data_IF_777403433689
#
_entry.id   IF_777403433689
#
_cell.length_a   1.000
_cell.length_b   1.000
_cell.length_c   1.000
_cell.angle_alpha   90.00
_cell.angle_beta   90.00
_cell.angle_gamma   90.00
#
_symmetry.space_group_name_H-M   'P 1'
#
loop_
_entity.id
_entity.type
_entity.pdbx_description
1 polymer ?
#
# COMPACT_ATOMS: atom_id res chain seq x y z
N UNK A 1 -2.64 14.89 -53.84
CA UNK A 1 -2.94 15.04 -51.81
C UNK A 1 -2.01 13.84 -51.35
N UNK A 2 -0.82 14.78 -51.45
CA UNK A 2 -0.21 13.05 -50.40
C UNK A 2 -0.68 13.89 -48.81
N UNK A 3 -1.18 13.08 -48.64
CA UNK A 3 -1.25 12.61 -47.10
C UNK A 3 -0.32 12.35 -46.30
N UNK A 4 0.16 13.07 -45.68
CA UNK A 4 1.69 12.36 -44.64
C UNK A 4 0.64 12.29 -43.22
N UNK A 5 0.14 10.71 -43.25
CA UNK A 5 0.08 10.40 -41.78
C UNK A 5 1.00 10.58 -41.05
N UNK A 6 1.52 11.30 -40.52
CA UNK A 6 2.87 11.61 -39.34
C UNK A 6 2.30 11.02 -37.71
N UNK A 7 2.72 9.42 -38.24
CA UNK A 7 2.43 8.73 -37.35
C UNK A 7 3.53 9.06 -35.61
N UNK A 8 2.81 9.79 -34.65
CA UNK A 8 2.72 10.61 -33.56
C UNK A 8 3.00 9.21 -32.87
N UNK A 9 4.93 8.66 -32.37
CA UNK A 9 4.58 7.33 -31.28
C UNK A 9 4.50 8.27 -30.01
N UNK A 10 3.43 7.90 -29.24
CA UNK A 10 2.95 8.01 -28.08
C UNK A 10 3.89 7.05 -26.80
N UNK A 11 4.65 7.14 -25.89
CA UNK A 11 5.09 6.27 -25.51
C UNK A 11 4.33 6.23 -23.79
N UNK A 12 3.69 5.86 -23.50
CA UNK A 12 3.09 5.57 -22.01
C UNK A 12 3.82 4.80 -20.55
N UNK A 13 4.24 5.86 -19.70
CA UNK A 13 5.08 5.36 -18.86
C UNK A 13 3.82 5.26 -17.45
N UNK A 14 4.64 4.11 -16.67
CA UNK A 14 3.68 3.46 -15.47
C UNK A 14 5.07 3.33 -14.50
N UNK A 15 4.27 3.94 -13.06
CA UNK A 15 5.78 3.99 -12.44
C UNK A 15 5.39 4.84 -10.74
N UNK A 16 5.94 4.56 -9.93
CA UNK A 16 5.77 5.32 -8.60
C UNK A 16 5.10 6.65 -9.12
N UNK A 17 4.37 7.39 -8.21
CA UNK A 17 3.97 9.42 -8.77
C UNK A 17 5.21 9.14 -8.29
N UNK A 18 5.92 9.58 -7.21
CA UNK A 18 7.16 10.21 -6.37
C UNK A 18 8.39 10.32 -7.26
N UNK A 19 8.48 9.54 -7.88
CA UNK A 19 9.61 9.41 -8.93
C UNK A 19 9.01 10.10 -10.17
N UNK A 20 7.68 9.76 -10.76
CA UNK A 20 7.50 10.02 -12.07
C UNK A 20 7.39 11.67 -12.49
N UNK A 21 6.05 11.74 -11.11
CA UNK A 21 5.92 13.64 -10.99
C UNK A 21 6.94 14.99 -11.00
N UNK A 22 8.10 14.27 -10.36
CA UNK A 22 9.32 15.32 -10.91
C UNK A 22 9.48 15.23 -12.58
N UNK A 23 9.34 13.96 -13.26
CA UNK A 23 9.81 14.11 -14.63
C UNK A 23 8.24 15.04 -15.34
N UNK A 24 7.59 15.59 -14.93
CA UNK A 24 6.32 15.90 -15.56
C UNK A 24 6.28 17.43 -15.61
N UNK A 25 6.52 18.34 -17.22
CA UNK A 25 6.04 19.10 -17.23
C UNK A 25 4.83 19.87 -17.57
N UNK A 26 4.37 18.87 -17.41
CA UNK A 26 2.63 19.48 -17.81
C UNK A 26 1.60 18.38 -17.53
N UNK A 27 0.22 18.54 -17.00
CA UNK A 27 -0.80 17.95 -16.38
C UNK A 27 -2.07 17.93 -17.67
N UNK A 28 -2.83 16.79 -17.28
CA UNK A 28 -4.51 16.62 -17.98
C UNK A 28 -5.10 17.00 -16.82
N UNK A 29 -6.20 18.31 -17.23
CA UNK A 29 -7.42 18.14 -16.39
C UNK A 29 -8.10 16.99 -16.69
N UNK A 30 -9.31 16.93 -15.83
CA UNK A 30 -10.62 15.88 -15.99
C UNK A 30 -11.56 15.91 -17.24
N UNK A 31 -10.88 17.56 -17.94
CA UNK A 31 -11.45 17.80 -19.30
C UNK A 31 -10.61 17.54 -20.17
N UNK A 32 -9.84 16.62 -20.19
CA UNK A 32 -8.36 16.96 -21.05
C UNK A 32 -7.86 17.61 -21.50
N UNK A 33 -7.69 18.80 -21.41
CA UNK A 33 -6.71 20.24 -20.96
C UNK A 33 -5.45 19.81 -20.89
N UNK A 34 -4.60 20.01 -21.16
CA UNK A 34 -3.13 20.34 -21.29
C UNK A 34 -2.95 21.22 -20.11
N UNK A 35 -2.19 21.36 -19.09
CA UNK A 35 -1.67 22.55 -18.48
C UNK A 35 -0.18 22.52 -17.96
N UNK A 36 0.51 23.11 -18.32
CA UNK A 36 1.82 23.71 -17.55
C UNK A 36 1.86 23.31 -15.95
N UNK A 37 2.97 22.61 -15.91
CA UNK A 37 3.14 21.90 -14.48
C UNK A 37 3.09 23.04 -13.02
N UNK A 38 4.05 24.19 -13.60
CA UNK A 38 3.46 25.31 -12.73
C UNK A 38 3.58 24.86 -11.05
N UNK A 39 3.03 25.79 -10.27
CA UNK A 39 1.99 25.68 -9.05
C UNK A 39 1.53 24.70 -8.41
N UNK A 40 0.85 23.73 -9.59
CA UNK A 40 0.20 22.54 -9.38
C UNK A 40 0.93 21.08 -8.88
N UNK A 41 2.27 21.39 -8.93
CA UNK A 41 3.04 19.96 -8.58
C UNK A 41 2.96 20.26 -7.06
N UNK A 42 3.11 21.45 -6.42
CA UNK A 42 2.77 21.56 -4.83
C UNK A 42 1.49 20.31 -4.57
N UNK A 43 0.61 21.08 -4.84
CA UNK A 43 -0.67 19.76 -5.23
C UNK A 43 -0.85 18.44 -5.25
N UNK A 44 -0.10 17.97 -6.26
CA UNK A 44 -0.29 16.41 -6.72
C UNK A 44 0.75 15.99 -5.82
N UNK A 45 2.25 16.64 -5.21
CA UNK A 45 2.91 16.31 -3.71
C UNK A 45 2.05 15.85 -2.73
N UNK A 46 1.28 17.23 -2.05
CA UNK A 46 0.63 16.79 -0.94
C UNK A 46 0.01 15.76 -1.34
N UNK A 47 -1.20 15.23 -2.62
CA UNK A 47 -2.10 14.26 -2.80
C UNK A 47 -1.21 12.57 -2.69
N UNK A 48 -0.01 12.64 -2.94
CA UNK A 48 0.88 11.63 -3.24
C UNK A 48 1.26 11.49 -1.96
N UNK A 49 1.89 12.41 -1.54
CA UNK A 49 2.17 12.45 0.30
C UNK A 49 1.22 12.02 1.00
N UNK A 50 0.00 12.24 0.95
CA UNK A 50 -1.22 12.05 1.77
C UNK A 50 -1.91 10.44 1.36
N UNK A 51 -1.34 9.84 0.12
CA UNK A 51 -1.62 8.34 -0.56
C UNK A 51 -0.33 7.87 0.54
N UNK A 52 0.67 7.79 0.53
CA UNK A 52 1.54 6.94 1.09
C UNK A 52 1.19 7.47 2.86
N UNK A 53 0.70 8.36 3.33
CA UNK A 53 0.43 8.19 4.74
C UNK A 53 -0.63 7.68 5.13
N UNK A 54 -1.34 7.79 4.21
CA UNK A 54 -2.89 6.29 4.31
C UNK A 54 -2.50 5.06 3.76
N UNK A 55 -1.43 4.74 3.57
CA UNK A 55 -0.94 3.16 2.87
C UNK A 55 -1.76 3.10 1.81
N UNK A 56 -1.96 3.78 0.98
CA UNK A 56 -2.24 3.44 -0.66
C UNK A 56 -1.19 3.90 -1.67
N UNK A 57 -0.64 2.75 -1.95
CA UNK A 57 0.82 3.54 -3.06
C UNK A 57 0.22 3.73 -4.44
N UNK A 58 1.02 5.18 -4.23
CA UNK A 58 0.43 5.94 -5.55
C UNK A 58 1.37 5.82 -6.71
N UNK A 59 0.24 5.06 -7.86
CA UNK A 59 0.90 4.94 -9.51
C UNK A 59 0.20 6.34 -10.33
N UNK A 60 1.71 7.09 -10.94
CA UNK A 60 1.51 7.82 -11.81
C UNK A 60 1.68 7.23 -13.37
N UNK A 61 1.39 7.84 -14.42
CA UNK A 61 0.62 7.50 -15.39
C UNK A 61 0.61 8.64 -16.20
N UNK A 62 2.02 8.59 -17.36
CA UNK A 62 2.78 10.00 -17.62
C UNK A 62 2.43 9.30 -19.58
N UNK A 63 3.05 10.01 -20.52
CA UNK A 63 3.47 9.61 -21.41
C UNK A 63 4.14 10.82 -21.88
N UNK A 64 5.28 10.35 -23.05
CA UNK A 64 6.07 10.86 -23.86
C UNK A 64 5.65 11.13 -25.44
N UNK A 65 5.61 12.31 -26.15
CA UNK A 65 5.56 12.23 -27.51
C UNK A 65 6.23 12.30 -28.45
N UNK A 66 7.23 11.43 -29.09
CA UNK A 66 8.93 11.40 -29.70
C UNK A 66 8.45 12.61 -31.15
N UNK A 67 9.32 13.56 -30.84
CA UNK A 67 9.56 13.96 -32.50
C UNK A 67 10.24 13.15 -33.87
N UNK A 68 9.54 12.71 -34.83
CA UNK A 68 10.67 11.81 -35.71
C UNK A 68 11.47 11.83 -35.87
N UNK A 69 12.84 10.97 -35.46
CA UNK A 69 14.30 10.43 -36.06
C UNK A 69 14.72 11.40 -34.59
N UNK A 70 14.12 10.75 -33.67
CA UNK A 70 15.25 10.61 -32.03
C UNK A 70 14.96 9.37 -31.60
N UNK A 71 16.02 8.61 -31.80
CA UNK A 71 16.14 7.02 -30.75
C UNK A 71 16.02 7.31 -29.13
N UNK A 72 14.87 6.74 -29.14
CA UNK A 72 14.91 6.17 -27.42
C UNK A 72 16.09 6.75 -26.19
N UNK A 73 16.07 8.11 -25.84
CA UNK A 73 16.19 8.48 -24.64
C UNK A 73 15.10 8.81 -23.40
N UNK A 74 14.93 7.94 -22.90
CA UNK A 74 14.05 8.90 -21.93
C UNK A 74 14.18 10.48 -21.53
N UNK A 75 13.83 10.63 -21.76
CA UNK A 75 14.52 12.44 -21.03
C UNK A 75 13.32 12.30 -19.67
N UNK A 76 14.59 12.52 -19.28
CA UNK A 76 14.00 12.45 -17.57
C UNK A 76 13.18 14.07 -17.85
N UNK A 77 13.09 14.63 -18.52
CA UNK A 77 12.48 15.97 -18.72
C UNK A 77 11.25 15.96 -19.63
N UNK A 78 10.41 16.50 -19.01
CA UNK A 78 9.25 17.09 -20.78
C UNK A 78 8.13 16.09 -20.66
N UNK A 79 7.99 15.34 -19.43
CA UNK A 79 6.67 14.55 -19.81
C UNK A 79 4.96 14.93 -19.70
N UNK A 80 4.04 14.56 -19.36
CA UNK A 80 2.93 15.01 -19.99
C UNK A 80 2.17 13.90 -18.55
N UNK A 81 1.61 14.18 -17.32
CA UNK A 81 0.93 13.61 -16.30
C UNK A 81 -0.64 13.37 -16.81
N UNK A 82 -0.52 12.31 -16.91
CA UNK A 82 -2.21 11.88 -17.06
C UNK A 82 -3.10 11.97 -16.10
N UNK A 83 -2.77 10.87 -15.17
CA UNK A 83 -3.19 10.76 -14.13
C UNK A 83 -2.17 10.18 -12.58
N UNK A 84 -2.86 10.26 -11.30
CA UNK A 84 -2.41 9.72 -10.11
C UNK A 84 -3.05 9.10 -9.84
N UNK A 85 -2.91 7.30 -9.43
CA UNK A 85 -4.31 6.53 -9.12
C UNK A 85 -3.42 5.78 -7.45
N UNK A 86 -4.37 6.09 -6.31
CA UNK A 86 -3.72 5.29 -5.49
C UNK A 86 -4.36 3.89 -5.29
N UNK A 87 -3.43 2.80 -5.06
CA UNK A 87 -3.78 1.37 -5.23
C UNK A 87 -3.81 1.00 -3.76
N UNK A 88 -4.62 1.16 -2.91
CA UNK A 88 -4.64 0.17 -1.53
C UNK A 88 -4.15 -1.37 -1.34
N UNK A 89 -3.14 -1.69 -1.35
CA UNK A 89 -3.15 -3.40 -1.10
C UNK A 89 -3.39 -3.74 0.22
N UNK A 90 -3.47 -3.05 1.12
CA UNK A 90 -3.77 -3.22 2.32
C UNK A 90 -4.65 -4.39 1.99
N UNK A 91 -4.17 -5.06 3.81
CA UNK A 91 -5.07 -5.15 4.89
C UNK A 91 -4.60 -3.86 5.68
N UNK A 92 -5.89 -3.14 6.12
CA UNK A 92 -5.86 -2.02 7.19
C UNK A 92 -4.96 -2.01 8.36
N UNK A 93 -3.64 -1.26 8.22
CA UNK A 93 -2.86 -1.14 9.38
C UNK A 93 -3.51 -0.17 10.82
N UNK A 94 -3.82 0.64 9.83
CA UNK A 94 -5.09 1.42 10.73
C UNK A 94 -6.49 0.66 11.29
N UNK A 95 -6.72 -0.42 10.96
CA UNK A 95 -7.77 -1.34 11.75
C UNK A 95 -7.17 -1.77 12.60
N UNK A 96 -5.74 -2.34 12.58
CA UNK A 96 -4.65 -3.15 13.09
C UNK A 96 -4.94 -2.18 14.72
N UNK A 97 -4.07 -1.01 14.16
CA UNK A 97 -4.10 0.01 15.63
C UNK A 97 -5.58 -0.37 16.08
N UNK A 98 -6.40 0.35 15.81
CA UNK A 98 -7.59 0.86 16.14
C UNK A 98 -8.08 -0.68 17.11
N UNK A 99 -7.71 -2.14 16.90
CA UNK A 99 -8.54 -3.00 17.42
C UNK A 99 -7.33 -3.20 18.37
N UNK A 100 -6.35 -3.29 18.42
CA UNK A 100 -4.81 -3.09 19.44
C UNK A 100 -5.05 -2.00 20.50
N UNK A 101 -5.66 -0.61 20.26
CA UNK A 101 -6.55 0.24 21.29
C UNK A 101 -7.41 -0.38 22.53
N UNK A 102 -8.31 -1.18 21.51
CA UNK A 102 -9.63 -1.65 21.92
C UNK A 102 -8.87 -2.99 22.92
N UNK A 103 -7.71 -3.71 23.04
CA UNK A 103 -7.64 -4.66 23.41
C UNK A 103 -8.12 -5.84 22.97
N UNK A 104 -8.37 -5.88 21.88
CA UNK A 104 -8.53 -6.91 20.77
C UNK A 104 -7.22 -7.41 20.27
N UNK A 105 -7.61 -8.86 20.63
CA UNK A 105 -6.64 -10.13 20.06
C UNK A 105 -6.29 -9.90 18.71
N UNK A 106 -5.73 -9.88 17.77
CA UNK A 106 -5.57 -10.20 16.49
C UNK A 106 -4.55 -11.51 16.28
N UNK A 107 -5.45 -12.09 15.66
CA UNK A 107 -4.10 -13.37 15.23
C UNK A 107 -3.89 -13.58 13.90
N UNK A 108 -3.10 -13.41 13.21
CA UNK A 108 -2.29 -13.79 11.26
C UNK A 108 -2.71 -15.32 11.42
N UNK A 109 -3.25 -15.64 10.11
CA UNK A 109 -3.46 -16.92 9.59
C UNK A 109 -3.36 -16.62 8.62
N UNK A 110 -2.11 -17.47 7.53
CA UNK A 110 -2.06 -17.05 6.34
C UNK A 110 -1.62 -18.86 6.21
N UNK A 111 -1.26 -19.12 4.78
CA UNK A 111 -0.98 -20.10 3.30
C UNK A 111 0.32 -20.00 3.68
N UNK A 112 0.90 -18.73 3.70
CA UNK A 112 2.81 -18.55 3.19
C UNK A 112 3.27 -18.86 4.25
N UNK A 113 4.69 -18.88 3.74
CA UNK A 113 5.93 -19.47 4.52
C UNK A 113 6.01 -18.70 5.90
N UNK A 114 6.54 -19.52 6.75
CA UNK A 114 6.13 -18.77 8.22
C UNK A 114 7.37 -17.39 7.99
N UNK A 115 8.17 -17.25 7.18
CA UNK A 115 9.39 -16.32 6.91
C UNK A 115 8.00 -14.99 6.30
N UNK A 116 7.35 -15.29 5.52
CA UNK A 116 6.99 -14.29 4.77
C UNK A 116 5.35 -13.76 5.48
N UNK A 117 5.18 -15.03 6.66
CA UNK A 117 3.60 -14.77 7.57
C UNK A 117 4.15 -13.24 8.51
N UNK A 118 5.69 -13.62 9.32
CA UNK A 118 6.27 -12.60 10.06
C UNK A 118 6.29 -11.24 9.27
N UNK A 119 7.13 -11.35 8.42
CA UNK A 119 7.33 -9.88 7.46
C UNK A 119 5.92 -9.32 7.07
N UNK A 120 4.72 -10.28 6.31
CA UNK A 120 3.52 -9.43 6.76
C UNK A 120 2.87 -9.10 8.27
N UNK A 121 3.07 -10.02 8.71
CA UNK A 121 2.20 -9.50 10.48
C UNK A 121 3.26 -8.12 11.13
N UNK A 122 4.62 -8.16 10.92
CA UNK A 122 5.48 -6.80 11.37
C UNK A 122 4.44 -5.39 10.48
N UNK A 123 4.73 -5.37 9.26
CA UNK A 123 4.15 -4.36 8.03
C UNK A 123 2.42 -3.67 8.83
N UNK A 124 1.89 -5.00 9.36
CA UNK A 124 0.91 -4.56 9.40
C UNK A 124 0.15 -4.32 11.29
N UNK A 125 1.70 -4.50 11.85
CA UNK A 125 1.72 -3.97 13.46
C UNK A 125 0.98 -5.13 14.09
N UNK A 126 1.34 -6.12 13.94
CA UNK A 126 0.21 -7.02 14.42
C UNK A 126 1.40 -7.89 15.26
N UNK A 127 2.74 -7.15 15.09
CA UNK A 127 4.45 -7.82 15.83
C UNK A 127 4.50 -6.49 16.35
N UNK A 128 4.69 -6.62 17.55
CA UNK A 128 5.81 -5.82 18.55
C UNK A 128 6.60 -6.24 19.61
N UNK A 129 7.99 -7.36 18.93
CA UNK A 129 8.82 -7.82 19.53
C UNK A 129 9.33 -9.22 19.38
N UNK A 130 10.57 -9.57 19.83
CA UNK A 130 10.74 -11.02 19.63
C UNK A 130 10.28 -12.03 19.67
N UNK A 131 9.46 -11.84 20.77
CA UNK A 131 8.85 -13.06 21.95
C UNK A 131 7.42 -13.50 21.00
N UNK A 132 7.11 -13.02 20.07
CA UNK A 132 5.83 -13.32 19.19
C UNK A 132 5.99 -14.81 18.51
N UNK A 133 4.86 -15.32 19.06
CA UNK A 133 5.22 -16.97 18.33
C UNK A 133 4.60 -17.27 17.99
N UNK A 134 5.59 -17.83 16.08
CA UNK A 134 4.26 -18.01 15.04
C UNK A 134 4.41 -19.68 14.90
N UNK A 135 3.38 -20.26 14.80
CA UNK A 135 3.05 -21.51 14.60
C UNK A 135 2.73 -22.43 13.25
N UNK A 136 3.90 -23.19 12.76
CA UNK A 136 2.86 -23.67 11.28
C UNK A 136 1.79 -24.67 11.57
N UNK A 137 1.02 -24.81 10.66
CA UNK A 137 -0.35 -25.37 10.75
C UNK A 137 0.11 -26.88 10.89
N UNK A 138 1.38 -27.56 10.26
CA UNK A 138 1.38 -28.97 10.80
C UNK A 138 1.47 -29.60 12.76
N UNK A 139 2.36 -27.97 13.02
CA UNK A 139 3.03 -28.23 14.46
C UNK A 139 1.59 -27.85 15.09
N UNK A 140 0.74 -26.86 14.60
CA UNK A 140 0.16 -26.47 15.89
C UNK A 140 -1.40 -27.81 15.74
N UNK A 141 -1.17 -28.76 14.54
CA UNK A 141 -2.60 -29.82 14.37
C UNK A 141 -1.88 -31.10 15.39
N UNK A 142 -0.46 -31.29 15.88
CA UNK A 142 0.07 -31.95 16.63
C UNK A 142 0.11 -31.41 18.34
N UNK A 143 -0.31 -30.31 18.70
CA UNK A 143 -1.04 -29.94 20.11
C UNK A 143 -1.97 -31.03 20.17
N UNK A 144 -2.01 -30.77 21.70
CA UNK A 144 -3.51 -31.46 22.48
C UNK A 144 -4.61 -30.28 22.01
N UNK A 145 -5.57 -30.59 22.73
CA UNK A 145 -6.82 -30.00 22.49
C UNK A 145 -6.77 -28.74 23.55
N UNK A 146 -6.26 -29.16 24.60
CA UNK A 146 -6.17 -27.75 25.59
C UNK A 146 -5.02 -26.53 25.30
N UNK A 147 -3.40 -27.21 24.49
CA UNK A 147 -2.78 -26.77 24.42
C UNK A 147 -3.25 -25.38 22.76
N UNK A 148 -4.31 -25.99 22.14
CA UNK A 148 -5.23 -26.02 20.95
C UNK A 148 -5.53 -24.48 21.48
N UNK A 149 -6.41 -25.01 22.19
CA UNK A 149 -7.60 -23.95 22.69
C UNK A 149 -6.71 -22.72 23.47
N UNK A 150 -5.66 -23.07 24.51
CA UNK A 150 -4.70 -21.98 24.42
C UNK A 150 -4.10 -21.15 24.01
N UNK A 151 -3.76 -21.77 22.77
CA UNK A 151 -2.87 -20.79 21.79
C UNK A 151 -3.90 -19.68 20.82
N UNK A 152 -5.49 -20.42 20.73
CA UNK A 152 -6.06 -19.60 20.24
C UNK A 152 -6.97 -18.27 21.18
N UNK A 153 -7.19 -18.70 22.66
CA UNK A 153 -7.79 -18.10 23.49
C UNK A 153 -6.91 -17.12 24.59
N UNK A 154 -5.69 -17.37 24.78
CA UNK A 154 -5.24 -17.03 25.45
C UNK A 154 -4.28 -15.55 25.22
N UNK A 155 -5.45 -14.80 25.57
CA UNK A 155 -5.69 -13.06 26.57
C UNK A 155 -6.81 -12.58 26.73
N UNK A 156 -6.99 -13.10 27.82
CA UNK A 156 -8.27 -12.42 28.90
C UNK A 156 -9.40 -13.27 28.93
N UNK A 157 -9.36 -13.45 30.01
CA UNK A 157 -10.31 -13.39 31.05
C UNK A 157 -9.29 -13.35 32.57
N UNK A 158 -8.78 -12.47 33.20
CA UNK A 158 -8.68 -12.31 34.28
C UNK A 158 -9.80 -12.77 35.33
N UNK A 159 -10.32 -14.20 35.45
CA UNK A 159 -11.25 -14.39 36.19
C UNK A 159 -11.18 -13.89 37.65
N UNK A 160 -10.55 -13.09 38.57
CA UNK A 160 -10.41 -12.64 39.52
C UNK A 160 -11.08 -10.88 39.72
N UNK A 161 -11.33 -10.98 38.60
CA UNK A 161 -12.25 -9.64 38.07
C UNK A 161 -13.70 -9.98 38.77
N UNK A 162 -14.03 -10.66 38.18
CA UNK A 162 -15.39 -12.15 38.04
C UNK A 162 -15.77 -11.78 39.48
N UNK A 163 -15.09 -12.54 40.09
CA UNK A 163 -15.22 -12.76 41.56
C UNK A 163 -15.75 -11.42 42.89
N UNK A 164 -15.71 -10.34 42.17
CA UNK A 164 -15.92 -8.91 42.84
C UNK A 164 -17.31 -8.67 42.36
N UNK A 165 -18.15 -9.09 40.82
CA UNK A 165 -18.92 -8.86 40.94
C UNK A 165 -20.21 -9.46 41.23
N UNK A 166 -19.96 -10.64 42.13
CA UNK A 166 -20.95 -12.01 42.37
C UNK A 166 -20.73 -11.38 43.90
N UNK A 167 -20.38 -10.88 45.14
CA UNK A 167 -20.73 -10.49 46.18
C UNK A 167 -20.91 -9.32 46.34
N UNK A 168 -21.73 -8.25 45.71
CA UNK A 168 -22.76 -7.02 45.95
C UNK A 168 -24.57 -7.53 45.38
#
# INVERSE_FOLDING_TARGET
MHGTDDENNLLLHKGDASIILPMCSHYYDCQGNIHGMGNQRSWFEKVIKNMEESCITPIAFAYTQNQKGRVQEIREDGMNLLAVVGFKENPCWEAVKALDKAAVSIKLVSRDELEVLRAEAYKLGIFVGRDHEAIEGVAFQRLDDHDRIGRLFNHSLDMNHIQGFMQE
#
